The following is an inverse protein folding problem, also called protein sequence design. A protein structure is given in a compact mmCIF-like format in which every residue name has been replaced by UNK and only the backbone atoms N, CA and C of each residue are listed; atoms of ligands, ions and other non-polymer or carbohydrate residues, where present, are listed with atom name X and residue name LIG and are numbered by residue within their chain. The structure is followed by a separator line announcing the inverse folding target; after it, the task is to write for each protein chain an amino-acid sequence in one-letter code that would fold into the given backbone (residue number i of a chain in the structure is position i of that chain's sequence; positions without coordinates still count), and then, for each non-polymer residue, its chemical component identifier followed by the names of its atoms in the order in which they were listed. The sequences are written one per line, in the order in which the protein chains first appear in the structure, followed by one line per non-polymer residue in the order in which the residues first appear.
data_IF_288831943844
#
_entry.id   IF_288831943844
#
_cell.length_a   1.000
_cell.length_b   1.000
_cell.length_c   1.000
_cell.angle_alpha   90.00
_cell.angle_beta   90.00
_cell.angle_gamma   90.00
#
_symmetry.space_group_name_H-M   'P 1'
#
loop_
_entity.id
_entity.type
_entity.pdbx_description
1 polymer ?
#
# COMPACT_ATOMS: atom_id res chain seq x y z
N UNK A 1 -5.48 -9.43 -29.99
CA UNK A 1 -5.47 -10.43 -30.45
C UNK A 1 -6.89 -10.73 -31.13
N UNK A 2 -7.43 -11.36 -31.88
CA UNK A 2 -8.42 -11.45 -32.68
C UNK A 2 -9.19 -12.43 -31.82
N UNK A 3 -10.85 -11.93 -31.53
CA UNK A 3 -11.39 -12.77 -30.57
C UNK A 3 -11.85 -14.08 -31.70
N UNK A 4 -12.60 -15.09 -30.79
CA UNK A 4 -12.53 -16.76 -31.03
C UNK A 4 -13.84 -16.40 -32.55
N UNK A 5 -14.63 -15.24 -32.12
CA UNK A 5 -15.82 -14.96 -33.10
C UNK A 5 -15.00 -14.25 -34.58
N UNK A 6 -14.23 -13.36 -34.52
CA UNK A 6 -13.39 -12.81 -35.65
C UNK A 6 -12.52 -13.83 -36.51
N UNK A 7 -12.08 -14.80 -35.45
CA UNK A 7 -11.65 -15.82 -36.29
C UNK A 7 -12.26 -17.07 -37.31
N UNK A 8 -13.42 -17.12 -36.22
CA UNK A 8 -14.49 -18.20 -37.64
C UNK A 8 -14.81 -17.44 -38.36
N UNK A 9 -15.29 -15.97 -38.51
CA UNK A 9 -15.09 -15.23 -39.86
C UNK A 9 -14.10 -15.16 -40.45
N UNK A 10 -12.79 -15.62 -40.34
CA UNK A 10 -11.81 -15.49 -41.42
C UNK A 10 -11.73 -16.65 -41.94
N UNK A 11 -12.24 -17.73 -41.11
CA UNK A 11 -12.23 -19.31 -41.97
C UNK A 11 -13.32 -19.66 -43.24
N UNK A 12 -14.15 -19.03 -42.46
CA UNK A 12 -15.65 -19.00 -43.89
C UNK A 12 -14.63 -18.14 -45.15
N UNK A 13 -13.80 -17.12 -44.94
CA UNK A 13 -13.29 -16.57 -46.59
C UNK A 13 -12.30 -17.33 -47.07
N UNK A 14 -11.89 -18.39 -46.53
CA UNK A 14 -10.78 -19.37 -47.12
C UNK A 14 -11.45 -20.17 -48.44
N UNK A 15 -12.88 -20.31 -48.83
CA UNK A 15 -13.41 -20.78 -49.60
C UNK A 15 -13.11 -20.95 -51.11
N UNK A 16 -12.69 -19.90 -51.93
CA UNK A 16 -12.26 -19.76 -53.11
C UNK A 16 -10.94 -20.61 -54.42
N UNK A 17 -10.89 -21.87 -53.87
CA UNK A 17 -9.31 -21.85 -54.24
C UNK A 17 -9.86 -23.56 -55.17
N UNK A 18 -9.35 -23.73 -56.52
CA UNK A 18 -9.78 -24.82 -56.77
C UNK A 18 -9.71 -26.07 -57.20
N UNK A 19 -8.59 -26.17 -55.60
CA UNK A 19 -8.18 -27.39 -55.03
C UNK A 19 -8.88 -27.71 -53.67
N UNK A 20 -10.02 -28.30 -53.48
CA UNK A 20 -11.02 -28.74 -52.71
C UNK A 20 -9.53 -29.68 -51.44
N UNK A 21 -8.78 -30.66 -52.07
CA UNK A 21 -8.39 -31.34 -51.07
C UNK A 21 -6.96 -30.55 -50.68
N UNK A 22 -5.91 -29.89 -50.91
CA UNK A 22 -5.56 -28.83 -50.42
C UNK A 22 -6.30 -27.54 -49.36
N UNK A 23 -7.64 -27.18 -49.72
CA UNK A 23 -8.51 -26.62 -48.63
C UNK A 23 -8.62 -27.47 -47.73
N UNK A 24 -9.09 -28.94 -47.74
CA UNK A 24 -9.50 -29.86 -46.19
C UNK A 24 -8.47 -29.41 -45.44
N UNK A 25 -6.88 -30.06 -46.44
CA UNK A 25 -5.72 -30.19 -45.43
C UNK A 25 -5.12 -28.39 -44.79
N UNK A 26 -5.40 -27.15 -45.46
CA UNK A 26 -4.74 -26.25 -44.82
C UNK A 26 -5.86 -26.01 -43.42
N UNK A 27 -7.74 -26.08 -43.60
CA UNK A 27 -8.47 -26.54 -42.58
C UNK A 27 -8.23 -27.07 -41.59
N UNK A 28 -7.46 -28.55 -41.51
CA UNK A 28 -7.17 -29.32 -40.73
C UNK A 28 -6.06 -28.61 -39.89
N UNK A 29 -4.76 -28.21 -40.97
CA UNK A 29 -3.67 -27.60 -39.48
C UNK A 29 -4.04 -26.63 -38.88
N UNK A 30 -5.43 -25.76 -39.60
CA UNK A 30 -5.42 -24.28 -38.90
C UNK A 30 -6.39 -25.07 -37.72
N UNK A 31 -7.08 -25.97 -37.37
CA UNK A 31 -7.62 -26.35 -36.51
C UNK A 31 -6.56 -26.90 -35.47
N UNK A 32 -5.71 -27.45 -35.72
CA UNK A 32 -4.67 -28.01 -34.93
C UNK A 32 -3.89 -27.02 -34.38
N UNK A 33 -3.73 -26.12 -34.86
CA UNK A 33 -2.80 -24.93 -34.78
C UNK A 33 -3.59 -23.91 -33.42
N UNK A 34 -5.00 -23.87 -34.10
CA UNK A 34 -5.59 -22.85 -32.78
C UNK A 34 -5.83 -23.97 -31.06
N UNK A 35 -6.01 -25.25 -31.67
CA UNK A 35 -6.48 -26.42 -30.45
C UNK A 35 -4.77 -25.90 -29.70
N UNK A 36 -3.75 -26.42 -29.88
CA UNK A 36 -2.30 -25.84 -29.55
C UNK A 36 -2.86 -24.91 -29.04
N UNK A 37 -2.84 -23.54 -29.85
CA UNK A 37 -2.71 -21.87 -28.67
C UNK A 37 -3.71 -22.16 -27.60
N UNK A 38 -5.10 -22.21 -27.74
CA UNK A 38 -5.83 -22.63 -26.54
C UNK A 38 -5.12 -23.84 -25.38
N UNK A 39 -4.58 -24.70 -25.52
CA UNK A 39 -4.21 -25.39 -24.83
C UNK A 39 -2.55 -24.86 -23.86
N UNK A 40 -1.49 -24.60 -24.98
CA UNK A 40 -0.97 -23.64 -24.68
C UNK A 40 -1.70 -22.43 -23.35
N UNK A 41 -2.28 -21.33 -24.38
CA UNK A 41 -2.47 -20.43 -23.01
C UNK A 41 -3.11 -21.14 -20.90
N UNK A 42 -3.88 -22.17 -21.49
CA UNK A 42 -4.19 -23.03 -20.26
C UNK A 42 -3.52 -23.42 -19.29
N UNK A 43 -1.85 -23.37 -20.18
CA UNK A 43 -0.98 -23.84 -19.36
C UNK A 43 -0.42 -23.17 -19.12
N UNK A 44 -0.29 -21.17 -19.14
CA UNK A 44 0.19 -20.51 -18.93
C UNK A 44 0.17 -20.10 -17.33
N UNK A 45 1.01 -20.73 -16.73
CA UNK A 45 1.08 -20.13 -15.32
C UNK A 45 1.87 -18.70 -15.00
N UNK A 46 0.45 -17.65 -15.26
CA UNK A 46 1.08 -16.53 -14.62
C UNK A 46 2.22 -15.99 -14.22
N UNK A 47 1.91 -16.86 -12.74
CA UNK A 47 3.17 -15.99 -12.14
C UNK A 47 3.96 -16.34 -12.37
N UNK A 48 4.35 -17.47 -13.07
CA UNK A 48 5.83 -18.31 -13.50
C UNK A 48 6.65 -17.65 -14.79
N UNK A 49 5.73 -16.75 -15.39
CA UNK A 49 6.34 -15.88 -16.37
C UNK A 49 7.39 -14.76 -16.10
N UNK A 50 8.62 -14.79 -16.72
CA UNK A 50 9.87 -13.96 -16.53
C UNK A 50 9.89 -12.55 -17.35
N UNK A 51 10.66 -11.88 -16.77
CA UNK A 51 11.17 -10.79 -17.18
C UNK A 51 12.93 -11.09 -17.59
N UNK A 52 13.66 -12.60 -17.45
CA UNK A 52 14.48 -12.68 -17.73
C UNK A 52 15.38 -12.64 -16.30
N UNK A 53 15.02 -12.26 -15.49
CA UNK A 53 15.76 -11.75 -14.10
C UNK A 53 14.65 -12.61 -13.08
N UNK A 54 13.34 -12.07 -13.17
CA UNK A 54 12.51 -12.46 -12.28
C UNK A 54 10.99 -13.35 -12.68
N UNK A 55 10.51 -14.10 -12.06
CA UNK A 55 9.32 -14.36 -12.38
C UNK A 55 8.61 -13.34 -11.26
N UNK A 56 7.11 -13.31 -11.99
CA UNK A 56 6.39 -12.76 -11.15
C UNK A 56 5.88 -13.22 -9.65
N UNK A 57 5.87 -14.31 -8.92
CA UNK A 57 5.46 -15.11 -8.33
C UNK A 57 7.00 -14.66 -7.49
N UNK A 58 8.05 -14.95 -7.86
CA UNK A 58 9.58 -13.89 -7.11
C UNK A 58 9.23 -12.59 -6.98
N UNK A 59 8.40 -11.47 -7.71
CA UNK A 59 8.84 -10.18 -7.32
C UNK A 59 7.77 -10.14 -6.70
N UNK A 60 6.43 -10.75 -6.39
CA UNK A 60 5.40 -10.54 -5.25
C UNK A 60 6.00 -11.11 -4.23
N UNK A 61 6.69 -12.07 -3.90
CA UNK A 61 7.48 -12.63 -2.62
C UNK A 61 8.49 -11.32 -2.35
N UNK A 62 9.53 -10.88 -3.00
CA UNK A 62 10.17 -10.02 -2.56
C UNK A 62 9.45 -8.40 -2.37
N UNK A 63 8.40 -8.61 -2.93
CA UNK A 63 7.88 -7.36 -2.21
C UNK A 63 7.07 -7.42 -1.00
N UNK A 64 6.77 -8.78 -0.71
CA UNK A 64 6.15 -9.03 0.60
C UNK A 64 6.86 -9.03 1.90
N UNK A 65 8.04 -9.62 1.20
CA UNK A 65 9.44 -9.44 2.44
C UNK A 65 10.31 -8.15 2.61
N UNK A 66 9.89 -7.32 2.16
CA UNK A 66 10.29 -5.66 1.86
C UNK A 66 9.32 -5.22 2.40
N UNK A 67 7.81 -5.26 2.16
CA UNK A 67 6.88 -4.38 2.96
C UNK A 67 6.37 -4.77 4.20
N UNK A 68 7.15 -6.20 5.09
CA UNK A 68 7.06 -6.52 6.01
C UNK A 68 8.05 -6.02 6.96
N UNK A 69 9.14 -5.54 6.31
CA UNK A 69 10.26 -5.10 6.83
C UNK A 69 9.69 -3.19 7.31
N UNK A 70 8.95 -2.71 6.33
CA UNK A 70 8.51 -0.97 6.53
C UNK A 70 7.36 -1.56 7.43
N UNK A 71 6.30 -2.28 6.97
CA UNK A 71 5.24 -2.32 8.44
C UNK A 71 5.92 -2.60 9.56
N UNK A 72 6.77 -3.36 10.26
CA UNK A 72 7.22 -4.14 11.10
C UNK A 72 8.03 -2.89 11.91
N UNK A 73 8.79 -1.78 11.09
CA UNK A 73 9.44 -0.95 11.39
C UNK A 73 8.33 0.27 12.32
N UNK A 74 7.22 0.32 11.58
CA UNK A 74 6.32 1.41 11.93
C UNK A 74 4.76 0.73 12.21
N UNK A 75 5.13 0.11 13.06
CA UNK A 75 3.29 -0.79 13.91
C UNK A 75 2.84 0.17 14.38
N UNK A 76 3.36 1.36 14.47
CA UNK A 76 2.08 2.98 15.49
C UNK A 76 1.34 3.05 14.04
N UNK A 77 1.81 3.00 12.81
CA UNK A 77 1.07 3.39 11.90
C UNK A 77 0.54 2.21 10.51
N UNK A 78 1.12 0.91 10.82
CA UNK A 78 0.95 0.16 10.18
C UNK A 78 -0.59 -0.93 10.73
N UNK A 79 -1.24 -1.80 9.61
CA UNK A 79 -1.87 -2.41 10.51
C UNK A 79 -2.01 -4.02 9.52
N UNK A 80 -2.95 -4.66 9.97
CA UNK A 80 -3.11 -6.07 8.90
C UNK A 80 -4.65 -6.40 9.36
N UNK A 81 -5.69 -6.97 7.97
CA UNK A 81 -6.76 -7.47 8.72
C UNK A 81 -7.02 -8.88 7.64
N UNK A 82 -7.62 -9.73 7.86
CA UNK A 82 -8.06 -11.09 7.12
C UNK A 82 -9.79 -10.27 6.46
N UNK A 83 -10.39 -9.25 6.87
CA UNK A 83 -11.32 -8.24 5.81
C UNK A 83 -10.82 -6.80 5.71
N UNK A 84 -11.44 -6.75 4.49
CA UNK A 84 -12.07 -5.56 3.97
C UNK A 84 -12.68 -4.51 5.36
N UNK A 85 -12.70 -3.23 5.06
CA UNK A 85 -13.69 -2.38 5.70
C UNK A 85 -15.46 -2.67 6.15
N UNK A 86 -15.29 -3.46 4.27
CA UNK A 86 -16.66 -3.82 4.42
C UNK A 86 -17.07 -5.43 4.63
N UNK A 87 -16.19 -6.14 5.55
CA UNK A 87 -15.83 -7.28 5.60
C UNK A 87 -15.68 -8.21 4.28
N UNK A 88 -15.91 -7.90 3.23
CA UNK A 88 -15.46 -8.91 1.98
C UNK A 88 -13.93 -9.30 2.14
N UNK A 89 -13.42 -10.63 1.77
CA UNK A 89 -11.46 -10.44 1.31
C UNK A 89 -12.08 -11.34 -0.04
N UNK A 90 -10.45 -11.15 -0.50
CA UNK A 90 -10.51 -11.92 -1.69
C UNK A 90 -10.31 -13.67 -0.93
N UNK A 91 -10.60 -14.88 -1.34
CA UNK A 91 -10.05 -16.35 -1.09
C UNK A 91 -9.12 -16.20 -0.95
N UNK A 92 -8.72 -16.94 0.61
CA UNK A 92 -6.75 -17.49 0.91
C UNK A 92 -6.06 -15.78 1.16
N UNK A 93 -7.11 -15.24 1.27
CA UNK A 93 -5.69 -13.81 1.07
C UNK A 93 -6.11 -12.38 2.80
N UNK A 94 -5.46 -11.94 2.54
CA UNK A 94 -5.20 -10.69 3.45
C UNK A 94 -4.56 -9.80 3.43
N UNK A 95 -5.37 -8.34 3.86
CA UNK A 95 -4.42 -7.17 3.36
C UNK A 95 -3.89 -6.61 4.64
N UNK A 96 -2.63 -5.82 4.34
CA UNK A 96 -1.77 -5.56 4.86
C UNK A 96 -1.56 -3.78 4.49
N UNK A 97 -1.66 -2.80 5.24
CA UNK A 97 -1.24 -1.73 4.84
C UNK A 97 -0.76 -0.53 5.94
N UNK A 98 -0.28 0.33 5.54
CA UNK A 98 0.44 1.47 6.24
C UNK A 98 -0.16 3.01 5.69
N UNK A 99 -0.33 3.55 7.03
CA UNK A 99 -1.01 5.28 6.95
C UNK A 99 0.55 5.75 6.94
N UNK A 100 0.77 7.04 5.48
CA UNK A 100 1.44 7.37 5.67
C UNK A 100 1.19 8.63 5.39
N UNK A 101 1.93 9.95 5.65
CA UNK A 101 1.61 11.53 5.31
C UNK A 101 0.90 11.95 4.23
N UNK A 102 0.91 11.24 3.31
CA UNK A 102 0.22 11.44 2.08
C UNK A 102 -0.99 10.22 1.44
N UNK A 103 -1.22 9.44 2.40
CA UNK A 103 -2.21 8.71 2.64
C UNK A 103 -2.32 7.22 2.49
N UNK A 104 -2.97 6.41 2.30
CA UNK A 104 -2.50 5.26 2.74
C UNK A 104 -1.99 4.44 1.90
N UNK A 105 -1.67 2.90 1.88
CA UNK A 105 -0.71 2.48 0.68
C UNK A 105 -0.92 0.95 1.62
N UNK A 106 -1.57 -0.28 0.81
CA UNK A 106 -1.89 -1.40 0.84
C UNK A 106 -1.58 -2.29 -0.08
N UNK A 107 -1.60 -3.59 0.64
CA UNK A 107 -0.71 -4.63 -0.23
C UNK A 107 -2.31 -6.25 -0.02
N UNK A 108 -2.49 -6.58 -0.68
CA UNK A 108 -3.08 -8.22 -0.86
C UNK A 108 -2.48 -9.01 -0.92
N UNK A 109 -1.92 -10.16 0.09
CA UNK A 109 -1.04 -11.17 0.22
C UNK A 109 -1.92 -12.44 0.95
N UNK A 110 -1.32 -13.57 -0.14
CA UNK A 110 -1.79 -14.88 0.29
C UNK A 110 -1.70 -15.39 2.04
N UNK A 111 -2.53 -16.46 2.56
CA UNK A 111 -2.25 -15.98 3.90
C UNK A 111 -0.67 -16.72 4.49
N UNK A 112 0.20 -17.26 3.55
CA UNK A 112 1.13 -18.23 3.55
C UNK A 112 2.41 -17.30 4.20
N UNK A 113 2.44 -15.65 3.58
CA UNK A 113 3.10 -15.07 4.31
C UNK A 113 2.72 -13.97 5.57
N UNK A 114 1.56 -14.56 6.28
CA UNK A 114 1.06 -13.35 7.15
C UNK A 114 1.92 -13.49 8.37
N UNK A 115 2.42 -14.15 8.86
CA UNK A 115 3.74 -14.05 9.74
C UNK A 115 4.13 -13.67 9.57
N UNK A 116 5.01 -13.27 8.53
CA UNK A 116 5.84 -12.01 8.18
C UNK A 116 5.69 -10.37 8.70
N UNK A 117 4.00 -10.32 8.45
CA UNK A 117 3.88 -8.89 9.70
C UNK A 117 3.83 -9.00 10.86
N UNK A 118 4.48 -8.49 11.68
CA UNK A 118 4.51 -8.19 13.23
C UNK A 118 3.53 -7.01 13.24
N UNK A 119 2.28 -6.90 13.04
CA UNK A 119 1.49 -5.48 12.76
C UNK A 119 0.36 -5.65 13.79
N UNK A 120 -0.07 -4.47 14.65
CA UNK A 120 -1.28 -4.64 14.54
C UNK A 120 -2.64 -5.42 13.69
N UNK A 121 -3.26 -6.57 14.44
CA UNK A 121 -4.33 -7.14 13.77
C UNK A 121 -5.68 -6.21 13.46
N UNK A 122 -6.27 -5.91 13.01
CA UNK A 122 -7.95 -5.52 12.52
C UNK A 122 -9.09 -6.11 12.41
N UNK A 123 -10.46 -6.26 13.40
CA UNK A 123 -11.15 -7.05 12.28
C UNK A 123 -11.32 -6.39 11.60
N UNK A 124 -11.90 -5.52 10.95
CA UNK A 124 -11.99 -4.96 9.73
C UNK A 124 -10.37 -3.60 8.70
N UNK A 125 -10.02 -4.18 7.95
CA UNK A 125 -9.10 -2.69 7.49
C UNK A 125 -9.75 -1.69 7.60
N UNK A 126 -8.98 -0.49 7.02
CA UNK A 126 -9.82 1.09 6.84
C UNK A 126 -10.17 1.44 5.32
N UNK A 127 -11.30 2.17 5.81
CA UNK A 127 -11.60 2.12 4.05
C UNK A 127 -10.98 2.92 3.03
N UNK A 128 -10.69 2.18 1.91
CA UNK A 128 -9.65 2.68 1.17
C UNK A 128 -10.14 3.84 0.30
N UNK A 129 -8.80 4.64 0.52
CA UNK A 129 -8.77 5.88 0.05
C UNK A 129 -8.39 6.13 -1.67
N UNK A 130 -8.55 5.01 -2.32
CA UNK A 130 -9.01 5.09 -4.28
C UNK A 130 -7.21 5.43 -4.41
N UNK A 131 -6.12 4.87 -3.80
CA UNK A 131 -4.80 4.88 -4.10
C UNK A 131 -4.77 3.51 -5.28
N UNK A 132 -3.31 4.04 -5.76
CA UNK A 132 -3.15 3.13 -7.27
C UNK A 132 -1.82 2.44 -7.06
N UNK A 133 -1.47 1.46 -7.93
CA UNK A 133 -0.05 1.45 -7.40
C UNK A 133 0.92 2.41 -8.22
N UNK A 134 0.66 3.80 -8.68
CA UNK A 134 1.57 4.08 -9.50
C UNK A 134 1.24 5.35 -7.99
N UNK A 135 1.20 5.31 -6.92
CA UNK A 135 1.10 5.64 -5.83
C UNK A 135 2.14 5.51 -4.22
N UNK A 136 2.82 4.51 -5.01
CA UNK A 136 3.82 3.97 -4.42
C UNK A 136 4.91 4.30 -3.62
N UNK A 137 5.23 5.88 -4.00
CA UNK A 137 6.06 6.89 -4.03
C UNK A 137 5.47 7.50 -2.51
N UNK A 138 4.10 7.21 -1.63
CA UNK A 138 3.89 7.44 -0.81
C UNK A 138 4.68 7.13 0.12
N UNK A 139 5.00 5.86 0.24
CA UNK A 139 6.11 5.07 1.41
C UNK A 139 7.27 5.66 1.26
N UNK A 140 7.39 6.90 0.63
CA UNK A 140 8.59 7.69 0.82
C UNK A 140 8.90 8.30 1.68
N UNK A 141 7.50 9.05 2.07
CA UNK A 141 7.11 10.20 3.13
C UNK A 141 6.89 9.79 4.42
N UNK A 142 6.52 8.20 4.47
CA UNK A 142 7.07 7.65 5.80
C UNK A 142 8.58 8.33 6.37
N UNK A 143 9.65 8.48 6.03
CA UNK A 143 11.17 9.05 5.90
C UNK A 143 11.30 10.96 6.13
N UNK A 144 10.26 11.01 6.03
CA UNK A 144 10.27 12.59 5.99
C UNK A 144 8.71 13.06 6.71
N UNK A 145 8.69 12.93 8.05
CA UNK A 145 7.12 13.07 8.71
C UNK A 145 6.85 14.66 8.67
N UNK A 146 6.22 14.92 8.57
CA UNK A 146 5.07 16.32 8.35
C UNK A 146 5.02 17.18 9.74
N UNK A 147 5.16 18.21 9.49
CA UNK A 147 4.78 18.92 11.09
C UNK A 147 3.35 19.01 11.58
N UNK A 148 3.02 18.70 12.28
CA UNK A 148 1.82 18.67 12.92
C UNK A 148 0.96 20.20 12.90
N UNK A 149 -0.32 20.05 12.57
CA UNK A 149 -1.28 20.81 12.73
C UNK A 149 -2.07 20.46 14.39
N UNK A 150 -2.28 21.86 14.73
CA UNK A 150 -2.82 22.22 15.86
C UNK A 150 -3.43 21.05 16.20
N UNK A 151 -4.52 20.69 15.93
CA UNK A 151 -5.81 20.09 15.36
C UNK A 151 -5.84 18.73 15.28
N UNK A 152 -3.98 17.98 14.89
CA UNK A 152 -3.35 16.76 15.11
C UNK A 152 -3.18 16.61 16.40
N UNK A 153 -3.10 17.03 17.39
CA UNK A 153 -2.21 16.97 18.91
C UNK A 153 -3.50 16.42 19.61
N UNK A 154 -2.76 14.78 20.44
CA UNK A 154 -2.99 14.58 21.69
C UNK A 154 -2.93 14.07 22.31
N UNK A 155 -3.47 13.97 24.53
CA UNK A 155 -3.44 14.00 25.16
C UNK A 155 -2.59 12.58 25.16
N UNK A 156 -1.08 12.67 25.86
CA UNK A 156 -0.69 11.32 25.74
C UNK A 156 0.21 10.77 24.69
N UNK A 157 0.24 12.25 23.52
CA UNK A 157 1.37 11.74 22.49
C UNK A 157 2.44 11.99 23.04
N UNK A 158 3.58 11.74 22.06
CA UNK A 158 5.21 12.26 21.78
C UNK A 158 5.17 12.86 20.69
N UNK A 159 6.01 14.51 20.81
CA UNK A 159 6.37 15.20 19.76
C UNK A 159 7.21 15.64 20.21
N UNK A 160 8.25 15.53 18.95
CA UNK A 160 9.55 16.29 18.70
C UNK A 160 8.67 17.62 18.57
N UNK A 161 10.06 18.79 19.32
CA UNK A 161 9.90 20.00 18.80
C UNK A 161 11.32 20.06 18.12
N UNK A 162 11.34 20.96 17.03
CA UNK A 162 12.26 20.92 16.01
C UNK A 162 12.89 22.44 16.69
N UNK A 163 12.27 23.07 17.25
CA UNK A 163 13.24 24.24 17.83
C UNK A 163 14.33 23.82 19.25
N UNK A 164 13.62 23.00 20.20
CA UNK A 164 14.02 23.05 20.76
C UNK A 164 14.95 21.55 21.18
N UNK A 165 14.86 20.79 19.89
CA UNK A 165 15.59 19.56 19.53
C UNK A 165 15.75 18.53 20.64
N UNK A 166 14.61 18.31 21.24
CA UNK A 166 13.97 17.99 22.45
C UNK A 166 12.10 17.14 22.12
N UNK A 167 11.96 15.38 22.99
CA UNK A 167 10.56 15.28 22.88
C UNK A 167 10.02 15.49 23.83
N UNK A 168 8.60 15.87 23.43
CA UNK A 168 7.58 16.39 24.82
C UNK A 168 6.25 15.15 25.14
N UNK A 169 5.82 14.64 25.71
CA UNK A 169 4.54 14.01 26.06
C UNK A 169 3.66 15.08 26.09
N UNK A 170 2.18 15.31 25.76
CA UNK A 170 1.34 16.17 25.88
C UNK A 170 0.45 16.02 26.92
N UNK A 171 0.17 16.55 27.78
CA UNK A 171 -0.15 16.71 29.01
C UNK A 171 -1.91 17.03 28.61
N UNK A 172 -1.74 18.52 27.97
CA UNK A 172 -3.14 19.04 27.52
C UNK A 172 -3.00 19.46 26.58
N UNK A 173 -4.27 19.63 25.23
CA UNK A 173 -4.04 19.82 23.76
C UNK A 173 -4.39 21.03 23.67
N UNK A 174 -5.50 21.75 24.77
CA UNK A 174 -6.47 22.94 24.61
C UNK A 174 -6.24 23.87 25.58
N UNK A 175 -5.66 24.82 26.02
CA UNK A 175 -5.22 25.47 26.74
C UNK A 175 -5.70 27.37 26.36
N UNK A 176 -6.94 27.93 27.26
CA UNK A 176 -7.50 28.85 27.12
C UNK A 176 -6.80 30.15 27.94
N UNK A 177 -6.67 31.20 27.50
CA UNK A 177 -6.49 32.47 28.56
C UNK A 177 -6.37 33.13 27.80
N UNK A 178 -7.30 33.90 28.59
CA UNK A 178 -8.20 35.71 28.93
C UNK A 178 -7.34 36.30 28.29
N UNK A 179 -7.14 37.40 27.85
CA UNK A 179 -5.84 38.07 26.90
C UNK A 179 -5.71 37.45 25.85
N UNK A 180 -5.44 36.46 25.51
CA UNK A 180 -4.39 35.57 24.57
C UNK A 180 -5.29 34.54 23.46
N UNK A 181 -6.55 34.82 23.53
CA UNK A 181 -7.39 33.97 22.91
C UNK A 181 -7.18 33.53 21.26
N UNK A 182 -5.95 34.72 20.63
CA UNK A 182 -5.49 34.31 19.26
C UNK A 182 -4.33 33.45 19.30
N UNK A 183 -4.22 32.55 20.16
CA UNK A 183 -2.92 31.60 20.66
C UNK A 183 -2.95 30.65 20.65
N UNK A 184 -3.29 29.51 19.95
CA UNK A 184 -3.23 28.37 20.17
C UNK A 184 -1.88 27.62 20.94
N UNK A 185 -2.49 27.35 21.86
CA UNK A 185 -1.40 27.09 23.45
C UNK A 185 -2.01 25.61 24.26
N UNK A 186 -1.27 24.34 24.42
CA UNK A 186 -1.19 23.33 24.86
C UNK A 186 0.19 23.62 26.06
N UNK A 187 0.20 22.10 27.47
CA UNK A 187 1.08 21.83 27.82
C UNK A 187 1.28 20.81 27.67
N UNK A 188 2.64 20.53 27.82
CA UNK A 188 3.50 19.04 28.27
C UNK A 188 4.04 18.91 29.32
N UNK A 189 4.44 17.69 29.82
CA UNK A 189 4.88 17.18 30.60
C UNK A 189 6.40 17.12 31.04
N UNK A 190 7.29 17.57 31.73
CA UNK A 190 8.41 17.91 31.98
C UNK A 190 8.85 16.28 32.83
N UNK A 191 10.24 16.32 32.66
CA UNK A 191 10.79 15.04 33.61
C UNK A 191 10.42 14.85 35.05
N UNK A 192 10.21 16.08 35.39
CA UNK A 192 9.39 16.19 37.00
C UNK A 192 8.55 16.27 37.26
N UNK A 193 7.19 15.67 36.33
CA UNK A 193 5.95 15.58 36.10
C UNK A 193 5.78 17.67 36.28
N UNK A 194 5.84 18.09 36.49
CA UNK A 194 5.70 19.71 35.97
C UNK A 194 5.54 19.80 34.84
N UNK A 195 4.30 20.57 34.51
CA UNK A 195 3.65 21.22 33.37
C UNK A 195 4.60 22.75 32.75
N UNK A 196 4.48 22.34 31.47
CA UNK A 196 4.67 23.65 30.91
C UNK A 196 4.45 24.08 30.12
N UNK A 197 3.58 25.23 29.56
CA UNK A 197 3.11 25.72 28.78
C UNK A 197 3.72 26.47 27.05
N UNK A 198 3.36 25.28 26.25
CA UNK A 198 3.61 25.68 25.05
C UNK A 198 2.79 26.58 23.90
N UNK A 199 3.39 27.61 23.20
CA UNK A 199 2.25 28.23 22.17
C UNK A 199 2.83 27.35 21.09
N UNK A 200 1.73 26.95 20.35
CA UNK A 200 1.84 26.21 18.72
C UNK A 200 2.31 27.10 18.03
N UNK A 201 3.50 27.18 17.20
CA UNK A 201 3.67 27.11 16.27
C UNK A 201 3.92 26.26 14.67
N UNK A 202 3.66 26.42 13.68
CA UNK A 202 3.45 26.15 12.57
C UNK A 202 4.82 25.23 12.09
N UNK A 203 5.44 24.60 11.37
CA UNK A 203 6.49 23.87 11.15
C UNK A 203 7.42 23.81 12.67
N UNK A 204 7.45 23.39 13.73
CA UNK A 204 8.06 23.39 14.82
C UNK A 204 7.66 21.75 15.47
N UNK A 205 6.88 21.15 15.37
CA UNK A 205 6.24 20.43 16.18
C UNK A 205 6.06 19.10 15.39
N UNK A 206 6.95 17.92 15.67
CA UNK A 206 6.72 16.74 14.53
C UNK A 206 6.48 15.06 15.44
N UNK A 207 5.68 14.10 14.38
CA UNK A 207 6.19 13.19 15.08
C UNK A 207 7.56 12.90 15.46
N UNK A 208 7.69 11.83 16.73
CA UNK A 208 8.78 11.66 17.40
C UNK A 208 10.20 10.91 16.53
N UNK A 209 9.56 10.77 15.17
CA UNK A 209 10.92 10.03 14.47
C UNK A 209 11.29 10.76 13.94
N UNK A 210 11.24 12.18 13.76
CA UNK A 210 12.05 13.30 13.82
C UNK A 210 13.70 13.37 14.05
N UNK A 211 13.64 12.76 15.25
CA UNK A 211 14.32 12.72 16.24
C UNK A 211 15.55 12.09 15.70
N UNK A 212 15.10 10.56 15.36
CA UNK A 212 15.77 10.23 14.64
C UNK A 212 16.41 10.34 12.90
N UNK A 213 16.11 11.39 12.34
CA UNK A 213 16.94 12.17 11.30
C UNK A 213 18.22 12.94 11.64
N UNK A 214 18.92 12.64 11.34
CA UNK A 214 19.94 13.34 11.19
C UNK A 214 20.26 14.52 11.01
N UNK A 215 20.60 15.31 12.02
CA UNK A 215 21.29 16.63 11.83
C UNK A 215 22.34 17.07 10.34
N UNK A 216 21.93 17.37 9.41
CA UNK A 216 22.82 17.08 8.23
C UNK A 216 23.89 18.96 9.17
#
# INVERSE_FOLDING_TARGET
MLSKEEYLKALSVVENYDDVDEMIKNREIIENLIKEHFEMLDKIKTGELSDGYHTFNELYYHRAVLFSIICNEHKDVAYKSKEHHDGTMYDGMFIVGINTPQGQYSYHYDLNVWSMFDVPELEFAPEWDGHKPSDIERLISINNPQPYKFEDLKEGMWVWDNQLKWCFEIAICIVEIKGYENLKMFKVKNYDDSLTLMIFEENRFYPVQMANVRCE
#
